data_IF_044211257540
#
_entry.id   IF_044211257540
#
_cell.length_a   1.000
_cell.length_b   1.000
_cell.length_c   1.000
_cell.angle_alpha   90.00
_cell.angle_beta   90.00
_cell.angle_gamma   90.00
#
_symmetry.space_group_name_H-M   'P 1'
#
loop_
_entity.id
_entity.type
_entity.pdbx_description
1 polymer ?
#
# COMPACT_ATOMS: atom_id res chain seq x y z
N UNK A 1 3.37 -1.01 -24.52
CA UNK A 1 4.13 -2.04 -23.75
C UNK A 1 5.88 -1.16 -24.16
N UNK A 2 6.36 -1.12 -23.29
CA UNK A 2 7.26 -0.49 -23.09
C UNK A 2 8.91 -0.78 -22.12
N UNK A 3 10.12 -1.24 -22.59
CA UNK A 3 11.16 -1.43 -21.37
C UNK A 3 11.33 -0.26 -20.79
N UNK A 4 11.22 0.16 -20.03
CA UNK A 4 11.37 1.15 -18.75
C UNK A 4 10.59 0.75 -17.66
N UNK A 5 10.86 1.55 -16.34
CA UNK A 5 9.89 2.10 -15.21
C UNK A 5 9.60 3.35 -14.80
N UNK A 6 8.55 3.29 -14.29
CA UNK A 6 7.56 4.33 -14.11
C UNK A 6 6.64 4.29 -12.91
N UNK A 7 7.06 5.94 -12.32
CA UNK A 7 6.41 5.79 -10.91
C UNK A 7 4.65 5.18 -10.86
N UNK A 8 4.47 4.31 -9.96
CA UNK A 8 3.29 4.17 -9.89
C UNK A 8 2.50 5.20 -9.28
N UNK A 9 2.48 5.90 -8.58
CA UNK A 9 2.29 6.65 -8.10
C UNK A 9 2.56 8.21 -8.58
N UNK A 10 1.25 8.22 -9.61
CA UNK A 10 1.28 9.68 -9.70
C UNK A 10 0.08 10.91 -9.52
N UNK A 11 0.32 11.90 -9.15
CA UNK A 11 -0.71 12.85 -8.91
C UNK A 11 -1.58 12.59 -8.24
N UNK A 12 -1.08 11.84 -7.01
CA UNK A 12 -1.77 11.04 -5.81
C UNK A 12 -1.90 11.63 -3.99
N UNK A 13 -2.54 11.57 -3.43
CA UNK A 13 -2.01 11.85 -1.88
C UNK A 13 -1.50 10.60 -1.59
N UNK A 14 -0.66 10.51 -0.78
CA UNK A 14 -0.10 9.17 -0.40
C UNK A 14 0.00 8.91 1.32
N UNK A 15 -0.53 7.70 1.13
CA UNK A 15 -0.41 7.55 2.52
C UNK A 15 0.43 6.32 3.01
N UNK A 16 1.11 6.65 3.69
CA UNK A 16 2.21 5.75 4.32
C UNK A 16 1.23 4.43 4.54
N UNK A 17 1.67 3.00 4.70
CA UNK A 17 0.98 2.08 5.35
C UNK A 17 1.90 1.24 6.03
N UNK A 18 1.78 1.49 7.35
CA UNK A 18 2.93 0.58 8.21
C UNK A 18 2.61 -0.37 8.60
N UNK A 19 4.16 -1.49 8.88
CA UNK A 19 3.63 -2.48 9.74
C UNK A 19 3.53 -2.44 11.42
N UNK A 20 3.43 -3.74 11.75
CA UNK A 20 2.96 -3.30 13.07
C UNK A 20 4.16 -2.71 14.67
N UNK A 21 5.21 -2.87 13.66
CA UNK A 21 6.33 -2.28 14.29
C UNK A 21 6.88 -0.84 14.27
N UNK A 22 6.42 -0.22 12.79
CA UNK A 22 6.14 1.23 12.71
C UNK A 22 7.19 1.18 11.66
N UNK A 23 7.34 0.26 10.75
CA UNK A 23 8.44 0.42 9.54
C UNK A 23 7.33 0.83 8.13
N UNK A 24 7.53 1.59 7.63
CA UNK A 24 6.88 1.66 6.30
C UNK A 24 7.11 0.56 5.17
N UNK A 25 5.82 -0.01 4.78
CA UNK A 25 5.96 -1.35 3.78
C UNK A 25 5.48 -1.31 2.72
N UNK A 26 4.36 -0.17 2.61
CA UNK A 26 3.91 -0.05 1.24
C UNK A 26 3.02 1.79 1.52
N UNK A 27 2.40 1.75 0.64
CA UNK A 27 1.77 3.02 0.20
C UNK A 27 0.10 2.64 -0.43
N UNK A 28 -0.65 3.61 0.40
CA UNK A 28 -1.47 4.03 -0.60
C UNK A 28 -1.83 5.12 -1.36
N UNK A 29 -2.98 5.16 -2.09
CA UNK A 29 -2.91 6.60 -3.16
C UNK A 29 -4.13 6.68 -3.60
N UNK A 30 -4.48 7.82 -3.03
CA UNK A 30 -5.92 8.84 -3.84
C UNK A 30 -5.40 9.46 -4.65
N UNK A 31 -6.35 9.55 -5.92
CA UNK A 31 -6.11 10.63 -7.07
C UNK A 31 -6.64 12.30 -6.67
N UNK A 32 -5.92 12.77 -6.98
CA UNK A 32 -6.08 14.89 -6.55
C UNK A 32 -7.25 14.87 -7.54
N UNK A 33 -7.42 14.51 -8.56
CA UNK A 33 -7.99 14.81 -9.73
C UNK A 33 -9.52 13.97 -10.17
N UNK A 34 -10.52 14.08 -9.85
CA UNK A 34 -11.89 13.04 -9.87
C UNK A 34 -12.36 12.10 -11.27
N UNK A 35 -11.28 12.66 -12.04
CA UNK A 35 -11.77 12.11 -13.63
C UNK A 35 -10.58 11.04 -13.82
N UNK A 36 -9.58 11.32 -12.90
CA UNK A 36 -8.78 10.15 -12.76
C UNK A 36 -9.04 8.82 -11.75
N UNK A 37 -8.49 7.68 -12.73
CA UNK A 37 -9.24 6.24 -11.95
C UNK A 37 -8.24 5.28 -12.09
N UNK A 38 -7.61 4.44 -10.87
CA UNK A 38 -8.87 4.35 -9.55
C UNK A 38 -8.74 5.30 -8.86
N UNK A 39 -9.80 5.53 -8.07
CA UNK A 39 -9.90 6.81 -7.15
C UNK A 39 -8.83 6.16 -6.08
N UNK A 40 -8.50 4.79 -5.68
CA UNK A 40 -7.63 4.69 -4.85
C UNK A 40 -6.93 3.50 -5.44
N UNK A 41 -5.59 3.67 -5.16
CA UNK A 41 -4.43 2.20 -5.23
C UNK A 41 -3.63 2.07 -4.21
N UNK A 42 -3.42 0.69 -3.99
CA UNK A 42 -2.63 0.35 -3.13
C UNK A 42 -1.02 -0.42 -3.72
N UNK A 43 0.10 -0.44 -2.99
CA UNK A 43 1.23 -1.41 -3.74
C UNK A 43 0.66 -2.25 -3.83
N UNK A 44 1.28 -2.88 -4.83
CA UNK A 44 1.15 -4.34 -4.88
C UNK A 44 1.35 -5.30 -3.90
N UNK A 45 0.95 -6.99 -4.33
CA UNK A 45 1.71 -8.13 -3.00
C UNK A 45 3.58 -7.21 -3.33
N UNK A 46 3.97 -7.82 -2.18
CA UNK A 46 5.66 -7.65 -2.38
C UNK A 46 5.90 -8.45 -1.12
N UNK A 47 7.31 -8.36 -0.76
CA UNK A 47 8.15 -9.23 0.46
C UNK A 47 7.68 -8.58 1.56
N UNK A 48 7.85 -7.41 1.97
CA UNK A 48 7.37 -6.78 3.08
C UNK A 48 6.01 -6.36 2.82
N UNK A 49 4.82 -6.31 1.92
CA UNK A 49 3.97 -5.69 2.07
C UNK A 49 2.88 -7.12 1.74
N UNK A 50 2.12 -7.74 2.53
CA UNK A 50 0.80 -8.00 2.16
C UNK A 50 -0.72 -7.61 2.66
N UNK A 51 -1.35 -7.85 1.86
CA UNK A 51 -2.67 -6.67 2.29
C UNK A 51 -3.68 -7.67 3.46
N UNK A 52 -3.69 -9.19 2.73
CA UNK A 52 -4.15 -10.19 3.88
C UNK A 52 -3.63 -9.56 5.29
N UNK A 53 -2.21 -9.44 5.38
CA UNK A 53 -1.75 -9.66 6.39
C UNK A 53 -1.18 -8.06 7.54
N UNK A 54 -1.97 -7.00 6.75
CA UNK A 54 -1.59 -5.89 7.15
C UNK A 54 -2.76 -4.91 7.82
N UNK A 55 -3.12 -4.55 8.69
CA UNK A 55 -4.20 -3.15 9.04
C UNK A 55 -3.67 -1.80 9.21
N UNK A 56 -4.51 -0.96 8.36
CA UNK A 56 -3.57 0.14 8.69
C UNK A 56 -4.10 1.11 10.06
N UNK A 57 -2.85 1.89 10.29
CA UNK A 57 -3.53 2.09 11.69
C UNK A 57 -3.03 1.59 12.93
N UNK A 58 -3.08 0.26 12.93
CA UNK A 58 -2.75 -0.65 13.81
C UNK A 58 -1.10 -0.29 15.02
N UNK A 59 -0.33 0.43 14.14
CA UNK A 59 1.18 1.05 15.11
C UNK A 59 0.55 2.19 15.68
N UNK A 60 -0.26 2.52 15.73
CA UNK A 60 -0.79 3.80 16.07
C UNK A 60 -1.46 3.21 17.20
N UNK A 61 -2.41 2.56 16.99
CA UNK A 61 -3.61 1.78 17.96
C UNK A 61 -3.35 1.21 18.55
N UNK A 62 -2.19 0.25 18.48
CA UNK A 62 -1.98 -1.25 19.44
C UNK A 62 -2.41 -0.99 21.00
N UNK A 63 -1.92 0.28 21.02
CA UNK A 63 -1.36 0.26 22.76
C UNK A 63 -3.22 1.12 23.13
N UNK A 64 -3.95 1.86 22.40
CA UNK A 64 -5.54 2.59 22.72
C UNK A 64 -5.81 0.92 22.58
N UNK A 65 -5.95 0.07 21.87
CA UNK A 65 -6.55 -0.95 21.38
C UNK A 65 -6.90 -1.89 22.81
N UNK A 66 -5.27 -2.10 23.38
CA UNK A 66 -5.09 -3.10 24.24
C UNK A 66 -5.82 -2.18 25.47
N UNK A 67 -5.75 -1.16 25.86
CA UNK A 67 -5.95 -0.79 26.91
C UNK A 67 -7.91 -0.48 26.99
N UNK A 68 -8.41 -0.24 25.89
CA UNK A 68 -9.49 -0.67 25.88
C UNK A 68 -10.31 -2.14 25.55
N UNK A 69 -9.03 -2.96 25.18
CA UNK A 69 -9.35 -4.34 25.32
C UNK A 69 -10.56 -4.33 23.88
N UNK A 70 -10.63 -3.56 23.03
CA UNK A 70 -11.32 -3.83 21.99
C UNK A 70 -10.88 -2.53 20.48
N UNK A 71 -10.92 -2.83 19.45
CA UNK A 71 -10.67 -2.53 17.85
C UNK A 71 -11.79 -2.09 17.33
N UNK A 72 -12.28 -0.62 16.92
CA UNK A 72 -12.98 -0.52 16.01
C UNK A 72 -12.13 -0.63 14.67
N UNK A 73 -13.24 -1.45 13.77
CA UNK A 73 -12.78 -2.05 12.01
C UNK A 73 -13.52 -0.93 11.42
N UNK A 74 -12.83 -0.32 10.46
CA UNK A 74 -13.50 0.46 9.27
C UNK A 74 -12.82 0.15 7.96
N UNK A 75 -13.69 0.81 6.65
CA UNK A 75 -13.42 0.30 5.56
C UNK A 75 -11.57 1.10 5.19
N UNK A 76 -11.84 2.27 5.07
CA UNK A 76 -11.10 3.13 4.41
C UNK A 76 -9.74 3.96 5.52
N UNK A 77 -8.50 4.06 4.84
CA UNK A 77 -7.47 4.74 5.53
C UNK A 77 -7.57 6.35 6.16
N UNK A 78 -8.70 7.05 5.68
CA UNK A 78 -9.24 8.37 6.01
C UNK A 78 -10.13 8.22 7.06
N UNK A 79 -11.11 6.86 7.41
CA UNK A 79 -11.63 6.89 8.21
C UNK A 79 -10.54 6.69 9.75
N UNK A 80 -10.11 5.53 9.61
CA UNK A 80 -8.90 5.70 10.41
C UNK A 80 -8.18 7.09 11.03
N UNK A 81 -7.86 8.38 9.56
CA UNK A 81 -7.05 9.34 9.94
C UNK A 81 -7.93 10.41 10.84
N UNK A 82 -9.38 10.42 10.51
CA UNK A 82 -10.25 11.24 10.95
C UNK A 82 -10.32 10.72 12.59
N UNK A 83 -10.81 9.36 12.56
CA UNK A 83 -11.41 9.02 13.76
C UNK A 83 -10.01 9.42 14.60
N UNK A 84 -8.56 8.66 14.41
CA UNK A 84 -7.56 9.02 15.11
C UNK A 84 -7.57 10.74 15.96
N UNK A 85 -7.69 11.97 14.30
CA UNK A 85 -7.46 13.03 14.85
C UNK A 85 -8.50 13.53 15.90
N UNK A 86 -10.17 12.82 15.46
CA UNK A 86 -10.71 13.10 16.37
C UNK A 86 -10.59 12.61 18.06
N UNK A 87 -9.79 11.66 17.93
CA UNK A 87 -9.44 11.43 19.65
C UNK A 87 -9.82 10.13 19.96
N UNK A 88 -10.31 9.14 18.80
CA UNK A 88 -10.70 7.89 18.93
C UNK A 88 -9.67 6.84 18.07
N UNK A 89 -8.95 7.08 18.95
CA UNK A 89 -7.34 6.12 18.60
C UNK A 89 -7.01 4.69 18.70
N UNK A 90 -8.11 4.02 18.72
CA UNK A 90 -8.48 2.25 18.99
C UNK A 90 -9.12 1.75 17.30
N UNK A 91 -9.00 2.82 16.03
CA UNK A 91 -9.51 2.36 15.12
C UNK A 91 -8.53 1.89 14.04
N UNK A 92 -9.12 0.64 13.15
CA UNK A 92 -7.93 0.24 12.17
C UNK A 92 -8.44 -0.02 11.15
N UNK A 93 -7.93 0.05 9.81
CA UNK A 93 -8.89 -0.33 8.56
C UNK A 93 -8.11 -1.41 7.43
N UNK A 94 -8.79 -2.42 6.82
CA UNK A 94 -8.30 -3.55 6.04
C UNK A 94 -8.11 -2.98 4.60
N UNK A 95 -8.53 -2.01 4.19
CA UNK A 95 -7.80 -1.33 2.87
C UNK A 95 -8.02 -1.40 1.72
N UNK A 96 -9.62 -1.63 1.74
CA UNK A 96 -9.99 -1.91 -0.07
C UNK A 96 -9.82 -3.17 0.08
N UNK A 97 -10.06 -4.03 1.02
CA UNK A 97 -10.25 -5.72 0.90
C UNK A 97 -10.93 -6.11 2.35
N UNK A 98 -11.89 -7.39 1.72
CA UNK A 98 -12.57 -7.94 3.10
C UNK A 98 -11.55 -8.19 3.98
N UNK A 99 -11.77 -8.31 5.20
CA UNK A 99 -10.73 -8.46 6.71
C UNK A 99 -10.75 -10.24 6.33
N UNK A 100 -9.54 -10.66 6.59
CA UNK A 100 -8.76 -12.21 6.38
C UNK A 100 -8.43 -12.60 7.86
N UNK A 101 -8.88 -14.07 8.22
CA UNK A 101 -8.16 -14.50 9.25
C UNK A 101 -6.81 -13.87 10.08
N UNK A 102 -5.83 -13.72 8.72
CA UNK A 102 -4.56 -13.49 9.48
C UNK A 102 -5.12 -11.90 10.00
N UNK A 103 -5.57 -11.03 9.76
CA UNK A 103 -5.99 -9.80 9.97
C UNK A 103 -6.60 -10.04 11.64
N UNK A 104 -8.12 -10.78 11.71
CA UNK A 104 -8.26 -10.97 12.77
C UNK A 104 -7.34 -11.74 13.84
N UNK A 105 -6.78 -12.37 13.47
CA UNK A 105 -5.56 -13.08 14.32
C UNK A 105 -4.16 -12.36 14.80
N UNK A 106 -3.48 -11.12 14.24
CA UNK A 106 -3.43 -9.63 14.34
C UNK A 106 -4.28 -9.36 15.46
N UNK A 107 -5.41 -8.74 15.00
CA UNK A 107 -6.33 -8.20 15.83
C UNK A 107 -6.41 -8.65 17.23
N UNK A 108 -6.79 -9.74 17.67
CA UNK A 108 -7.38 -10.83 18.67
C UNK A 108 -6.11 -10.91 19.80
N UNK A 109 -4.86 -10.34 19.66
CA UNK A 109 -3.28 -10.02 20.36
C UNK A 109 -3.77 -9.06 21.40
N UNK A 110 -4.18 -7.94 20.37
CA UNK A 110 -4.49 -6.56 21.27
C UNK A 110 -5.48 -6.55 21.71
N UNK A 111 -6.82 -7.16 21.16
CA UNK A 111 -8.55 -6.99 21.72
C UNK A 111 -9.15 -8.02 21.90
N UNK A 112 -9.76 -8.09 22.90
CA UNK A 112 -10.73 -9.62 23.22
C UNK A 112 -12.30 -9.23 22.09
N UNK A 113 -12.21 -7.97 21.61
CA UNK A 113 -13.32 -7.53 20.68
C UNK A 113 -12.94 -6.75 19.88
N UNK A 114 -14.00 -6.86 18.60
CA UNK A 114 -13.64 -6.25 17.76
C UNK A 114 -15.19 -5.45 17.28
N UNK A 115 -15.34 -4.13 17.01
CA UNK A 115 -16.63 -3.47 16.71
C UNK A 115 -16.47 -3.15 14.96
N UNK A 116 -16.88 -3.80 14.48
CA UNK A 116 -17.49 -3.82 12.96
C UNK A 116 -18.33 -2.55 12.51
N UNK A 117 -17.41 -1.21 12.07
CA UNK A 117 -18.06 -0.30 11.81
C UNK A 117 -18.26 -0.46 10.47
N UNK A 118 -19.69 0.11 9.60
CA UNK A 118 -20.15 -0.49 8.43
C UNK A 118 -21.05 0.30 7.75
N UNK A 119 -21.27 0.79 6.69
CA UNK A 119 -22.03 1.59 5.56
C UNK A 119 -23.34 0.69 5.56
N UNK A 120 -24.44 1.06 5.95
CA UNK A 120 -25.89 0.56 5.79
C UNK A 120 -26.54 0.18 4.46
N UNK A 121 -25.61 0.25 3.35
CA UNK A 121 -25.40 -0.34 2.81
C UNK A 121 -25.37 -2.06 2.01
N UNK A 122 -26.32 -2.56 1.06
CA UNK A 122 -26.42 -4.23 1.09
C UNK A 122 -24.48 -4.70 0.91
N UNK A 123 -23.60 -4.13 0.32
CA UNK A 123 -22.74 -4.70 -0.07
C UNK A 123 -21.82 -4.27 1.11
N UNK A 124 -21.97 -3.26 2.18
CA UNK A 124 -21.07 -3.21 3.46
C UNK A 124 -21.91 -4.53 4.61
N UNK A 125 -23.27 -4.42 4.49
CA UNK A 125 -24.40 -5.80 5.09
C UNK A 125 -23.24 -6.92 5.19
N UNK A 126 -23.62 -6.91 3.42
CA UNK A 126 -22.66 -8.89 3.04
C UNK A 126 -21.11 -8.77 3.99
N UNK A 127 -20.23 -7.75 3.93
CA UNK A 127 -19.16 -7.98 4.25
C UNK A 127 -19.10 -7.85 5.57
N UNK A 128 -19.81 -7.06 6.45
CA UNK A 128 -19.69 -7.53 7.61
C UNK A 128 -20.17 -9.06 8.25
N UNK A 129 -21.37 -9.22 7.74
CA UNK A 129 -21.48 -10.55 7.81
C UNK A 129 -20.75 -11.89 8.30
N UNK A 130 -19.20 -11.59 6.90
CA UNK A 130 -18.59 -12.58 6.60
C UNK A 130 -17.25 -12.00 7.30
N UNK A 131 -16.85 -10.59 7.34
CA UNK A 131 -16.16 -10.22 8.81
C UNK A 131 -16.43 -11.26 10.34
N UNK A 132 -17.99 -11.11 10.91
CA UNK A 132 -18.32 -11.53 11.95
C UNK A 132 -18.45 -12.74 11.67
N UNK A 133 -18.32 -13.75 11.20
CA UNK A 133 -18.11 -15.18 10.71
C UNK A 133 -16.44 -15.64 11.13
N UNK A 134 -15.78 -14.87 10.69
CA UNK A 134 -14.18 -15.05 10.98
C UNK A 134 -14.06 -14.78 11.78
N UNK A 135 -14.31 -13.65 12.66
CA UNK A 135 -13.80 -13.12 13.89
C UNK A 135 -14.23 -14.11 15.36
N UNK A 136 -15.58 -14.45 14.75
CA UNK A 136 -15.67 -15.74 15.97
C UNK A 136 -15.42 -16.74 15.91
N UNK A 137 -15.18 -17.05 14.56
CA UNK A 137 -14.44 -18.21 14.50
C UNK A 137 -12.97 -18.56 14.88
N UNK A 138 -12.45 -17.32 15.22
CA UNK A 138 -11.02 -17.26 15.70
C UNK A 138 -11.21 -16.73 17.07
N UNK A 139 -12.46 -16.97 18.11
CA UNK A 139 -12.81 -17.21 19.44
C UNK A 139 -12.56 -15.64 19.78
N UNK A 140 -12.66 -14.09 18.70
CA UNK A 140 -12.86 -13.45 19.32
C UNK A 140 -14.32 -12.53 19.34
N UNK A 141 -14.89 -11.92 20.06
CA UNK A 141 -15.95 -10.78 20.34
C UNK A 141 -16.26 -9.87 19.21
N UNK A 142 -17.21 -10.30 18.89
CA UNK A 142 -17.64 -9.72 17.45
C UNK A 142 -19.01 -8.53 18.02
N UNK A 143 -19.24 -7.29 17.42
CA UNK A 143 -20.37 -6.41 17.69
C UNK A 143 -20.42 -5.56 16.25
N UNK A 144 -21.53 -4.95 15.86
CA UNK A 144 -21.59 -4.41 14.97
C UNK A 144 -22.18 -3.12 15.26
N UNK A 145 -22.06 -1.71 14.29
CA UNK A 145 -22.88 -0.76 14.47
C UNK A 145 -22.73 -0.59 12.86
N UNK A 146 -23.70 0.23 12.56
CA UNK A 146 -24.44 0.98 10.93
C UNK A 146 -24.37 2.12 11.70
N UNK A 147 -23.32 2.83 10.40
CA UNK A 147 -23.97 4.93 10.09
C UNK A 147 -24.98 4.86 10.04
N UNK A 148 -25.67 5.72 10.07
CA UNK A 148 -26.96 6.46 9.97
C UNK A 148 -26.32 6.93 7.86
N UNK A 149 -27.80 6.79 7.29
CA UNK A 149 -27.86 6.58 6.15
C UNK A 149 -26.66 8.09 5.47
N UNK A 150 -26.09 7.94 4.50
CA UNK A 150 -25.09 9.31 3.50
C UNK A 150 -23.82 9.51 4.94
N UNK A 151 -23.56 8.55 5.68
CA UNK A 151 -22.51 8.83 6.60
C UNK A 151 -21.91 8.09 6.57
N UNK A 152 -20.70 8.41 6.21
CA UNK A 152 -19.04 7.18 6.63
C UNK A 152 -18.36 7.71 7.84
N UNK A 153 -17.49 7.19 8.28
CA UNK A 153 -17.12 7.41 9.78
C UNK A 153 -16.11 9.13 9.90
N UNK A 154 -15.51 9.31 8.42
CA UNK A 154 -15.38 10.47 8.56
C UNK A 154 -16.04 11.64 8.66
N UNK A 155 -17.14 11.81 7.32
CA UNK A 155 -18.18 12.52 7.83
C UNK A 155 -18.54 12.89 8.62
N UNK A 156 -19.56 11.35 9.75
CA UNK A 156 -19.82 11.70 10.61
C UNK A 156 -19.26 12.19 11.95
N UNK A 157 -18.09 11.97 11.99
CA UNK A 157 -16.94 12.64 13.26
C UNK A 157 -16.77 13.94 12.97
N UNK A 158 -16.45 14.29 11.67
CA UNK A 158 -16.34 15.77 11.22
C UNK A 158 -17.36 16.51 11.59
N UNK A 159 -18.60 16.28 11.35
CA UNK A 159 -19.98 16.84 11.36
C UNK A 159 -20.33 16.73 12.85
N UNK A 160 -20.73 15.61 13.51
CA UNK A 160 -21.34 15.30 15.17
C UNK A 160 -20.17 15.98 16.39
N UNK A 161 -18.82 15.21 15.91
CA UNK A 161 -17.82 15.47 17.40
C UNK A 161 -17.43 14.48 17.17
N UNK A 162 -16.73 14.02 18.31
CA UNK A 162 -15.80 12.91 18.68
C UNK A 162 -16.72 11.81 19.74
N UNK A 163 -17.14 12.97 20.77
CA UNK A 163 -18.38 12.80 21.86
C UNK A 163 -19.84 11.78 21.61
N UNK A 164 -20.31 12.51 20.24
CA UNK A 164 -21.45 12.05 19.86
C UNK A 164 -21.09 11.22 19.03
N UNK A 165 -19.61 10.64 18.38
CA UNK A 165 -19.78 9.52 17.56
C UNK A 165 -19.66 8.49 18.87
N UNK A 166 -18.86 8.76 19.82
CA UNK A 166 -18.80 7.40 21.04
C UNK A 166 -19.80 7.56 21.88
N UNK A 167 -21.02 8.45 21.76
CA UNK A 167 -22.41 7.96 22.61
C UNK A 167 -23.10 7.65 21.28
N UNK A 168 -23.03 7.53 19.99
CA UNK A 168 -23.47 6.84 18.57
C UNK A 168 -23.10 5.70 19.30
N UNK A 169 -22.08 5.12 19.05
CA UNK A 169 -21.05 3.66 18.71
C UNK A 169 -21.89 2.97 20.09
N UNK A 170 -21.88 3.20 21.52
CA UNK A 170 -22.35 2.90 22.62
C UNK A 170 -23.72 2.13 22.21
N UNK A 171 -24.58 3.49 21.60
CA UNK A 171 -26.38 3.60 22.02
C UNK A 171 -26.72 2.49 20.67
N UNK A 172 -25.85 2.38 19.31
CA UNK A 172 -25.85 1.72 18.53
C UNK A 172 -25.55 0.49 18.27
N UNK A 173 -24.71 -0.15 18.70
CA UNK A 173 -24.30 -1.41 19.27
C UNK A 173 -25.05 -2.42 19.00
N UNK A 174 -24.93 -3.28 18.15
CA UNK A 174 -25.72 -5.01 17.87
C UNK A 174 -24.58 -5.80 18.44
N UNK A 175 -25.07 -6.82 18.92
CA UNK A 175 -24.66 -7.87 19.18
C UNK A 175 -25.12 -8.82 17.84
N UNK A 176 -24.11 -10.02 17.50
CA UNK A 176 -23.77 -10.76 16.36
C UNK A 176 -25.81 -11.45 15.81
N UNK A 177 -26.72 -11.53 16.81
CA UNK A 177 -27.75 -11.80 16.66
C UNK A 177 -28.87 -10.85 16.32
N UNK A 178 -28.98 -10.14 16.92
CA UNK A 178 -29.45 -8.78 16.53
C UNK A 178 -29.03 -8.56 15.37
N UNK A 179 -28.18 -8.21 15.51
CA UNK A 179 -27.44 -7.64 13.97
C UNK A 179 -27.73 -8.43 12.95
N UNK A 180 -28.09 -9.99 12.76
CA UNK A 180 -28.38 -11.04 11.55
C UNK A 180 -29.98 -10.29 11.60
N UNK A 181 -30.83 -10.84 12.72
CA UNK A 181 -32.08 -10.65 12.48
C UNK A 181 -32.97 -9.46 12.32
N UNK A 182 -32.13 -8.31 12.87
CA UNK A 182 -32.82 -6.85 12.40
C UNK A 182 -32.72 -6.33 10.83
N UNK A 183 -31.37 -7.23 10.09
CA UNK A 183 -31.52 -6.49 8.80
C UNK A 183 -31.76 -7.94 8.11
N UNK A 184 -32.44 -9.12 8.19
CA UNK A 184 -33.29 -9.81 7.93
C UNK A 184 -34.55 -9.27 8.03
N UNK A 185 -35.00 -8.80 9.54
CA UNK A 185 -36.16 -8.11 8.92
C UNK A 185 -35.99 -6.98 8.24
N UNK A 186 -35.38 -6.29 8.20
CA UNK A 186 -35.70 -4.72 7.87
C UNK A 186 -35.51 -5.21 5.80
N UNK A 187 -34.89 -6.49 5.23
CA UNK A 187 -34.73 -6.58 4.52
C UNK A 187 -36.32 -7.76 3.61
N UNK A 188 -37.02 -7.78 4.53
CA UNK A 188 -38.27 -8.76 4.83
C UNK A 188 -38.20 -10.46 4.30
N UNK A 189 -36.71 -10.70 4.80
CA UNK A 189 -36.30 -12.18 4.64
C UNK A 189 -37.23 -12.98 5.70
N UNK A 190 -37.53 -12.46 6.51
CA UNK A 190 -38.69 -13.24 7.64
C UNK A 190 -40.09 -12.86 7.52
N UNK A 191 -40.49 -12.83 5.96
CA UNK A 191 -41.78 -12.48 5.96
C UNK A 191 -42.78 -13.62 5.81
N UNK A 192 -42.00 -14.93 5.36
CA UNK A 192 -42.78 -16.36 5.63
C UNK A 192 -42.08 -17.26 6.51
N UNK A 193 -42.48 -18.33 6.83
CA UNK A 193 -42.16 -19.48 7.97
C UNK A 193 -41.00 -19.61 7.19
N UNK A 194 -40.82 -20.10 5.66
CA UNK A 194 -39.74 -20.38 5.50
C UNK A 194 -38.02 -20.00 5.56
N UNK A 195 -38.69 -18.09 4.91
CA UNK A 195 -37.76 -17.30 5.18
C UNK A 195 -37.31 -17.11 7.04
N UNK A 196 -38.24 -17.07 7.81
CA UNK A 196 -37.60 -16.95 9.34
C UNK A 196 -37.20 -18.07 9.52
N UNK A 197 -37.03 -19.46 9.04
CA UNK A 197 -36.56 -20.49 9.35
C UNK A 197 -34.96 -20.58 8.95
N UNK A 198 -34.56 -20.00 7.26
CA UNK A 198 -33.82 -19.95 6.62
C UNK A 198 -32.90 -18.53 7.39
N UNK A 199 -32.95 -17.68 7.95
CA UNK A 199 -32.71 -16.78 8.88
C UNK A 199 -32.22 -17.36 10.39
N UNK A 200 -32.78 -18.17 11.22
CA UNK A 200 -32.49 -18.65 12.16
C UNK A 200 -31.33 -19.53 12.06
N UNK A 201 -31.68 -20.17 11.08
CA UNK A 201 -30.35 -21.43 11.02
C UNK A 201 -29.18 -20.41 10.46
N UNK A 202 -28.94 -19.40 10.06
CA UNK A 202 -27.84 -18.69 9.54
C UNK A 202 -27.36 -17.99 10.67
N UNK A 203 -28.19 -17.92 11.80
CA UNK A 203 -27.66 -17.33 13.31
C UNK A 203 -27.44 -18.57 13.87
N UNK A 204 -28.01 -19.81 14.02
CA UNK A 204 -27.63 -20.51 14.28
C UNK A 204 -25.82 -21.43 13.40
N UNK A 205 -25.72 -21.17 12.45
CA UNK A 205 -24.32 -21.73 11.57
C UNK A 205 -23.45 -20.48 11.94
N UNK A 206 -23.53 -19.61 12.80
CA UNK A 206 -22.57 -18.40 12.89
C UNK A 206 -22.41 -18.99 14.25
N UNK A 207 -23.25 -19.11 15.09
CA UNK A 207 -22.84 -19.62 16.63
C UNK A 207 -22.11 -20.59 16.35
N UNK A 208 -22.97 -21.53 15.68
CA UNK A 208 -21.54 -23.45 15.52
C UNK A 208 -20.35 -23.36 15.37
N UNK A 209 -19.58 -22.20 14.90
CA UNK A 209 -18.49 -21.43 14.13
C UNK A 209 -17.49 -20.77 15.42
N UNK A 210 -18.25 -20.77 16.68
CA UNK A 210 -17.64 -20.06 18.07
C UNK A 210 -17.13 -21.43 18.62
N UNK A 211 -15.44 -21.55 18.69
CA UNK A 211 -14.67 -22.90 19.65
C UNK A 211 -14.98 -22.90 20.65
N UNK A 212 -15.71 -22.03 21.43
CA UNK A 212 -15.50 -21.90 22.77
C UNK A 212 -16.62 -21.88 23.07
N UNK A 213 -17.21 -23.51 24.02
CA UNK A 213 -18.66 -24.10 24.55
C UNK A 213 -19.11 -23.11 25.11
N UNK A 214 -18.86 -22.36 26.25
CA UNK A 214 -19.16 -21.55 27.02
C UNK A 214 -19.55 -20.14 26.45
N UNK A 215 -18.84 -19.70 25.70
CA UNK A 215 -19.13 -18.99 25.02
C UNK A 215 -20.37 -19.26 24.03
N UNK A 216 -20.21 -20.06 22.99
CA UNK A 216 -21.33 -20.33 21.88
C UNK A 216 -23.08 -20.68 22.96
N UNK A 217 -22.42 -21.19 24.41
CA UNK A 217 -23.61 -21.53 25.56
C UNK A 217 -24.46 -19.75 25.66
N UNK A 218 -23.96 -18.76 25.76
CA UNK A 218 -24.21 -17.62 26.07
C UNK A 218 -24.71 -16.92 25.27
N UNK A 219 -24.14 -16.93 23.54
CA UNK A 219 -25.19 -16.98 22.63
C UNK A 219 -26.46 -17.52 21.96
N UNK A 220 -26.49 -19.09 22.21
CA UNK A 220 -27.56 -19.77 22.26
C UNK A 220 -28.63 -18.91 23.45
N UNK A 221 -28.15 -18.67 24.15
CA UNK A 221 -29.25 -17.57 25.60
C UNK A 221 -29.95 -16.75 24.53
N UNK A 222 -28.95 -15.67 24.40
CA UNK A 222 -29.09 -14.31 23.05
C UNK A 222 -30.23 -14.71 22.13
N UNK A 223 -29.80 -15.84 21.43
CA UNK A 223 -30.44 -16.26 20.35
C UNK A 223 -31.95 -16.80 20.79
N UNK A 224 -31.85 -17.66 21.95
CA UNK A 224 -33.64 -17.84 22.62
C UNK A 224 -34.28 -16.60 22.64
N UNK A 225 -34.22 -16.04 23.40
CA UNK A 225 -34.58 -14.71 23.88
C UNK A 225 -35.16 -13.78 22.32
N UNK A 226 -34.16 -13.44 21.44
CA UNK A 226 -34.23 -12.93 20.32
C UNK A 226 -35.40 -13.30 19.19
N UNK A 227 -35.11 -15.05 19.46
CA UNK A 227 -36.08 -15.53 18.41
C UNK A 227 -37.16 -16.38 18.57
N UNK A 228 -37.47 -15.79 20.25
CA UNK A 228 -38.65 -16.76 20.91
C UNK A 228 -38.70 -17.90 20.51
N UNK A 229 -37.56 -18.99 21.03
CA UNK A 229 -37.41 -20.50 20.69
C UNK A 229 -36.36 -20.64 22.02
N UNK A 230 -37.43 -21.80 22.39
CA UNK A 230 -36.69 -22.08 23.51
C UNK A 230 -35.23 -23.09 23.69
N UNK A 231 -34.34 -22.94 24.41
CA UNK A 231 -32.73 -23.23 24.15
C UNK A 231 -32.52 -24.46 24.01
N UNK A 232 -33.45 -25.37 24.64
CA UNK A 232 -33.13 -27.27 24.10
C UNK A 232 -33.61 -27.16 22.99
N UNK A 233 -34.37 -26.65 21.55
CA UNK A 233 -34.56 -26.79 20.60
C UNK A 233 -33.62 -26.33 20.10
N UNK A 234 -33.13 -24.65 20.61
CA UNK A 234 -31.93 -24.23 19.54
C UNK A 234 -30.65 -25.84 19.64
N UNK A 235 -30.38 -25.76 20.95
CA UNK A 235 -29.33 -26.59 21.28
C UNK A 235 -29.59 -27.91 20.38
N UNK A 236 -30.61 -28.53 19.73
CA UNK A 236 -30.93 -29.75 19.22
C UNK A 236 -30.06 -29.17 17.69
N UNK A 237 -31.02 -27.93 17.14
CA UNK A 237 -30.48 -27.95 15.70
C UNK A 237 -29.33 -27.92 15.84
N UNK A 238 -28.66 -27.18 16.75
CA UNK A 238 -26.73 -26.47 16.35
C UNK A 238 -26.46 -27.74 16.50
N UNK A 239 -26.46 -28.60 17.22
CA UNK A 239 -26.00 -30.22 17.15
C UNK A 239 -25.94 -30.72 15.63
N UNK A 240 -27.47 -30.82 15.69
CA UNK A 240 -27.24 -30.82 13.97
C UNK A 240 -26.42 -30.61 12.79
N UNK A 241 -26.68 -29.12 13.01
CA UNK A 241 -25.68 -28.13 12.28
C UNK A 241 -24.17 -29.00 12.23
N UNK A 242 -23.47 -29.24 13.19
CA UNK A 242 -22.22 -29.01 13.77
C UNK A 242 -21.76 -30.34 13.46
N UNK A 243 -22.49 -31.42 13.88
CA UNK A 243 -22.44 -33.13 13.53
C UNK A 243 -22.78 -33.25 12.10
N UNK A 244 -23.35 -32.57 10.98
CA UNK A 244 -23.12 -32.84 9.43
C UNK A 244 -22.21 -31.78 8.85
N UNK A 245 -21.94 -30.94 9.79
CA UNK A 245 -20.29 -29.99 9.26
C UNK A 245 -18.94 -30.94 9.31
N UNK A 246 -18.74 -31.76 10.44
CA UNK A 246 -17.78 -32.49 10.74
C UNK A 246 -17.79 -33.55 9.51
N UNK A 247 -18.71 -34.35 9.26
CA UNK A 247 -18.97 -35.25 8.31
C UNK A 247 -18.63 -35.00 7.28
N UNK A 248 -18.73 -33.57 6.78
CA UNK A 248 -18.37 -33.11 5.22
C UNK A 248 -16.97 -32.85 5.74
N UNK A 249 -16.40 -32.62 6.56
CA UNK A 249 -15.02 -32.20 6.61
C UNK A 249 -14.08 -33.78 6.23
N UNK A 250 -14.35 -34.88 7.37
CA UNK A 250 -14.00 -35.74 7.45
C UNK A 250 -13.78 -36.49 5.41
N UNK A 251 -15.33 -36.68 4.97
CA UNK A 251 -15.27 -37.06 3.78
C UNK A 251 -14.52 -36.20 2.89
N UNK A 252 -13.83 -34.99 3.20
CA UNK A 252 -13.25 -33.97 1.85
C UNK A 252 -11.61 -34.01 2.56
N UNK A 253 -11.46 -34.70 3.27
CA UNK A 253 -10.00 -34.83 3.96
C UNK A 253 -9.59 -36.24 3.12
N UNK A 254 -10.89 -37.33 3.14
CA UNK A 254 -10.28 -38.62 2.89
C UNK A 254 -10.11 -38.89 0.91
N UNK A 255 -11.06 -37.58 0.76
CA UNK A 255 -10.97 -37.67 -0.97
C UNK A 255 -9.65 -36.72 -1.71
N UNK A 256 -9.18 -36.46 -0.99
CA UNK A 256 -8.05 -35.30 -1.48
C UNK A 256 -6.56 -36.34 -1.46
N UNK A 257 -6.58 -37.78 -0.83
CA UNK A 257 -5.68 -38.68 -0.38
C UNK A 257 -5.13 -39.76 -1.52
N UNK A 258 -6.07 -39.80 -2.68
CA UNK A 258 -5.77 -40.70 -3.70
C UNK A 258 -5.99 -40.25 -5.30
N UNK A 259 -5.08 -38.95 -5.09
CA UNK A 259 -5.10 -38.54 -6.87
C UNK A 259 -3.72 -37.78 -6.43
N UNK A 260 -2.65 -38.22 -6.37
CA UNK A 260 -0.89 -37.81 -6.48
C UNK A 260 -0.41 -38.63 -7.41
N UNK A 261 -0.34 -38.40 -8.85
CA UNK A 261 0.34 -39.35 -9.74
C UNK A 261 -0.32 -38.99 -11.11
N UNK A 262 0.10 -37.69 -11.42
CA UNK A 262 0.14 -37.28 -12.88
C UNK A 262 0.69 -35.64 -13.13
N UNK A 263 1.65 -35.20 -13.08
CA UNK A 263 2.18 -33.90 -13.71
C UNK A 263 1.81 -33.67 -14.60
N UNK A 264 1.27 -32.42 -14.83
CA UNK A 264 1.10 -31.53 -16.09
C UNK A 264 2.18 -30.89 -16.62
N UNK A 265 2.43 -31.32 -18.33
CA UNK A 265 2.91 -30.39 -19.17
C UNK A 265 2.66 -29.44 -19.24
N UNK A 266 3.56 -28.48 -19.13
CA UNK A 266 3.36 -26.91 -19.94
C UNK A 266 3.15 -26.40 -21.20
N UNK A 267 2.05 -27.11 -21.68
CA UNK A 267 1.77 -26.62 -23.43
C UNK A 267 1.19 -25.25 -23.98
N UNK A 268 1.40 -24.18 -24.64
CA UNK A 268 1.46 -23.33 -25.12
C UNK A 268 0.54 -23.62 -26.02
N UNK A 269 -0.93 -22.60 -25.72
CA UNK A 269 -2.21 -22.16 -26.51
C UNK A 269 -2.53 -20.82 -26.75
N UNK A 270 -2.83 -20.69 -28.22
CA UNK A 270 -3.02 -19.25 -28.81
C UNK A 270 -4.36 -19.10 -28.90
N UNK A 271 -4.87 -18.11 -28.24
CA UNK A 271 -6.16 -17.55 -28.19
C UNK A 271 -6.03 -16.91 -29.89
N UNK A 272 -7.00 -17.60 -30.97
CA UNK A 272 -7.64 -16.93 -31.95
C UNK A 272 -8.66 -15.75 -31.55
N UNK A 273 -8.45 -14.67 -32.06
CA UNK A 273 -9.76 -13.34 -32.56
C UNK A 273 -9.79 -13.82 -33.95
N UNK A 274 -11.07 -13.44 -34.02
CA UNK A 274 -12.20 -13.61 -35.50
C UNK A 274 -11.72 -12.86 -36.64
N UNK A 275 -12.07 -13.72 -37.58
CA UNK A 275 -12.11 -12.82 -38.94
C UNK A 275 -13.25 -12.41 -39.33
N UNK A 276 -13.35 -11.21 -40.36
CA UNK A 276 -13.82 -10.60 -40.80
C UNK A 276 -13.70 -9.80 -42.39
N UNK A 277 -13.43 -10.41 -43.42
CA UNK A 277 -13.93 -9.48 -44.65
C UNK A 277 -13.23 -8.35 -44.65
N UNK A 278 -12.29 -8.66 -46.10
CA UNK A 278 -12.49 -8.39 -47.52
C UNK A 278 -12.23 -6.76 -47.98
N UNK A 279 -11.33 -6.26 -48.80
CA UNK A 279 -11.35 -5.87 -50.01
C UNK A 279 -10.15 -5.72 -51.07
N UNK A 280 -10.21 -5.62 -51.95
CA UNK A 280 -8.64 -5.97 -52.98
C UNK A 280 -8.07 -4.83 -53.64
N UNK A 281 -6.73 -4.97 -53.69
CA UNK A 281 -5.95 -4.43 -54.86
C UNK A 281 -5.41 -2.53 -55.13
N UNK A 282 -4.54 -2.39 -55.68
CA UNK A 282 -3.47 -2.80 -56.18
C UNK A 282 -2.25 -2.64 -56.26
N UNK A 283 -0.96 -2.93 -55.79
CA UNK A 283 0.70 -3.24 -56.40
C UNK A 283 0.60 -1.37 -56.64
N UNK A 284 2.10 -1.22 -56.23
CA UNK A 284 2.79 -0.08 -56.24
C UNK A 284 4.66 -0.68 -55.98
N UNK A 285 5.31 -0.97 -56.69
CA UNK A 285 6.90 -1.20 -56.84
C UNK A 285 7.53 -0.67 -55.60
N UNK A 286 8.39 -1.60 -55.57
CA UNK A 286 9.75 -1.21 -54.57
C UNK A 286 10.75 -0.43 -55.25
N UNK A 287 11.39 0.75 -55.03
CA UNK A 287 12.26 0.95 -55.30
C UNK A 287 13.22 1.14 -54.24
N UNK A 288 14.29 0.94 -54.27
CA UNK A 288 15.48 0.52 -53.43
C UNK A 288 16.22 1.72 -52.84
N UNK A 289 15.95 2.33 -51.33
CA UNK A 289 16.99 3.18 -51.46
C UNK A 289 17.31 2.36 -49.71
N UNK A 290 18.50 1.99 -49.08
CA UNK A 290 19.15 1.82 -47.98
C UNK A 290 18.84 3.45 -46.85
N UNK A 291 17.60 3.62 -46.52
CA UNK A 291 18.01 4.02 -45.38
C UNK A 291 18.34 4.17 -44.32
N UNK A 292 19.75 3.36 -43.30
CA UNK A 292 20.24 3.10 -42.36
C UNK A 292 19.21 4.05 -41.31
N UNK A 293 18.63 3.33 -40.07
CA UNK A 293 17.62 4.14 -39.33
C UNK A 293 18.89 4.98 -38.41
N UNK A 294 18.03 6.02 -38.27
CA UNK A 294 18.98 6.77 -37.65
C UNK A 294 18.70 6.51 -35.89
N UNK A 295 19.67 6.53 -35.40
CA UNK A 295 19.95 5.90 -33.90
C UNK A 295 19.12 6.65 -33.10
N UNK A 296 17.74 6.70 -32.73
CA UNK A 296 17.23 7.58 -32.18
C UNK A 296 17.88 7.45 -30.31
N UNK A 297 18.86 8.53 -30.35
CA UNK A 297 19.28 8.26 -28.95
C UNK A 297 17.94 8.66 -27.97
N UNK A 298 17.53 7.83 -27.34
CA UNK A 298 16.87 7.91 -26.00
C UNK A 298 16.97 8.95 -25.20
N UNK A 299 16.93 9.96 -25.32
CA UNK A 299 16.82 10.71 -23.81
C UNK A 299 17.26 10.26 -22.47
N UNK A 300 18.75 10.51 -22.41
CA UNK A 300 19.56 9.68 -21.36
C UNK A 300 18.66 10.67 -20.08
N UNK A 301 18.23 9.55 -19.51
CA UNK A 301 17.08 9.85 -18.33
C UNK A 301 17.56 9.95 -16.96
N UNK A 302 18.03 11.19 -16.94
CA UNK A 302 18.41 11.63 -15.29
C UNK A 302 17.45 10.81 -13.95
N UNK A 303 18.53 10.70 -13.20
CA UNK A 303 17.91 10.13 -11.95
C UNK A 303 17.38 11.34 -10.83
N UNK A 304 16.36 11.21 -10.34
CA UNK A 304 15.39 12.28 -9.30
C UNK A 304 15.94 12.65 -8.45
N UNK A 305 17.30 11.87 -7.95
CA UNK A 305 18.28 12.39 -7.32
C UNK A 305 19.15 13.34 -7.69
N UNK A 306 19.29 12.88 -8.76
CA UNK A 306 20.40 14.07 -9.10
C UNK A 306 19.81 14.75 -10.09
N UNK A 307 18.64 15.12 -10.46
CA UNK A 307 17.82 16.18 -10.08
C UNK A 307 17.60 17.19 -9.37
N UNK A 308 17.08 16.56 -8.22
CA UNK A 308 17.21 17.18 -7.24
C UNK A 308 18.55 17.71 -6.82
N UNK A 309 19.44 17.30 -6.45
CA UNK A 309 20.93 17.60 -6.36
C UNK A 309 21.16 19.03 -7.04
N UNK A 310 20.92 19.07 -8.69
CA UNK A 310 20.80 20.21 -9.35
C UNK A 310 19.91 21.37 -9.16
N UNK A 311 18.70 20.94 -8.64
CA UNK A 311 17.84 22.22 -8.29
C UNK A 311 18.20 22.59 -7.09
N UNK A 312 18.60 22.02 -6.18
CA UNK A 312 19.33 22.71 -4.89
C UNK A 312 20.50 23.39 -4.83
N UNK A 313 21.77 22.87 -5.82
CA UNK A 313 22.52 23.61 -6.34
C UNK A 313 22.23 25.18 -6.98
N UNK A 314 21.09 24.72 -7.91
CA UNK A 314 20.85 26.02 -8.59
C UNK A 314 20.06 27.46 -8.12
N UNK A 315 19.57 26.75 -6.79
CA UNK A 315 18.63 27.55 -6.44
C UNK A 315 19.54 28.26 -4.93
N UNK A 316 19.95 27.57 -4.12
CA UNK A 316 20.46 27.77 -3.11
C UNK A 316 22.08 28.36 -3.39
N UNK A 317 23.08 28.29 -4.49
CA UNK A 317 23.91 28.50 -5.08
C UNK A 317 25.37 28.33 -4.08
N UNK A 318 26.51 29.00 -4.18
CA UNK A 318 27.50 28.41 -4.11
C UNK A 318 27.67 27.83 -2.53
N UNK A 319 27.17 28.03 -1.85
CA UNK A 319 27.76 27.05 -0.10
C UNK A 319 26.87 25.58 -0.68
N UNK A 320 25.99 25.27 -1.17
CA UNK A 320 25.35 24.00 -1.49
C UNK A 320 26.21 23.59 -2.54
N UNK A 321 26.54 24.01 -3.70
CA UNK A 321 27.76 23.61 -4.57
C UNK A 321 29.14 23.14 -3.75
N UNK A 322 29.70 23.70 -2.76
CA UNK A 322 30.87 23.81 -2.20
C UNK A 322 30.30 22.29 -1.82
N UNK A 323 29.29 22.22 -0.88
CA UNK A 323 28.59 21.35 0.13
C UNK A 323 28.48 20.06 -0.65
N UNK A 324 28.19 19.81 -2.12
CA UNK A 324 27.61 18.95 -2.55
C UNK A 324 29.28 18.42 -3.05
N UNK A 325 30.58 19.18 -3.78
CA UNK A 325 31.30 18.99 -4.00
C UNK A 325 32.39 18.48 -3.38
N UNK A 326 32.44 18.72 -1.83
CA UNK A 326 33.27 18.38 -1.19
C UNK A 326 33.15 16.51 -1.08
N UNK A 327 31.87 16.11 -0.94
CA UNK A 327 31.15 14.79 -0.74
C UNK A 327 30.82 14.33 -1.99
N UNK A 328 30.78 14.09 -3.12
CA UNK A 328 30.58 13.85 -4.30
C UNK A 328 31.51 14.22 -5.29
N UNK A 329 32.21 13.07 -6.12
CA UNK A 329 32.95 12.98 -7.49
C UNK A 329 32.36 13.27 -8.39
N UNK A 330 32.87 13.79 -9.82
CA UNK A 330 32.47 13.81 -11.20
C UNK A 330 31.51 11.97 -11.57
N UNK A 331 32.27 11.33 -11.07
CA UNK A 331 32.15 9.87 -11.23
C UNK A 331 30.94 9.21 -10.90
N UNK A 332 30.31 9.98 -9.84
CA UNK A 332 29.36 9.65 -9.13
C UNK A 332 28.15 10.07 -9.84
N UNK A 333 28.18 10.96 -10.48
CA UNK A 333 27.05 11.18 -12.07
C UNK A 333 27.15 10.70 -13.09
N UNK A 334 25.54 10.22 -13.26
CA UNK A 334 25.24 9.33 -14.36
C UNK A 334 25.99 10.07 -15.56
N UNK A 335 26.87 8.91 -16.47
CA UNK A 335 27.61 9.44 -17.66
C UNK A 335 26.01 10.36 -18.86
N UNK A 336 27.01 11.06 -19.88
CA UNK A 336 26.22 11.79 -20.55
C UNK A 336 25.24 13.03 -19.88
N UNK A 337 23.99 13.73 -19.74
CA UNK A 337 23.37 14.70 -19.48
C UNK A 337 23.80 14.94 -18.43
N UNK A 338 23.66 14.37 -17.37
CA UNK A 338 23.55 14.56 -15.97
C UNK A 338 24.99 14.88 -15.32
N UNK A 339 26.19 13.68 -16.25
CA UNK A 339 27.56 14.32 -15.59
C UNK A 339 27.92 15.71 -16.15
N UNK A 340 27.59 16.33 -17.74
CA UNK A 340 27.91 17.57 -18.01
C UNK A 340 27.25 18.68 -17.33
N UNK A 341 26.05 18.44 -16.99
CA UNK A 341 25.21 19.47 -15.98
C UNK A 341 26.83 19.54 -14.73
N UNK A 342 27.03 18.45 -14.17
CA UNK A 342 27.77 18.43 -12.82
C UNK A 342 29.28 19.21 -13.47
N UNK A 343 30.10 18.73 -14.57
CA UNK A 343 31.02 19.85 -14.78
C UNK A 343 30.90 20.95 -15.00
N UNK A 344 29.68 21.66 -16.06
CA UNK A 344 29.42 23.25 -16.04
C UNK A 344 28.94 23.66 -14.96
N UNK A 345 28.47 23.03 -13.84
CA UNK A 345 28.50 23.54 -12.58
C UNK A 345 29.79 23.70 -11.86
N UNK A 346 30.44 22.76 -11.60
CA UNK A 346 31.88 22.98 -11.30
C UNK A 346 32.86 23.96 -11.95
N UNK A 347 32.37 24.06 -13.46
CA UNK A 347 33.47 25.15 -14.13
C UNK A 347 32.41 26.66 -13.55
N UNK A 348 31.46 26.53 -13.59
CA UNK A 348 30.93 28.12 -12.61
C UNK A 348 31.37 28.63 -11.37
N UNK A 349 31.56 27.33 -10.73
CA UNK A 349 31.80 27.50 -9.32
C UNK A 349 33.53 27.91 -9.50
N UNK A 350 34.35 27.24 -10.45
CA UNK A 350 35.90 27.55 -9.91
C UNK A 350 36.46 28.98 -10.80
N UNK A 351 35.55 29.45 -11.88
CA UNK A 351 35.29 30.51 -11.96
C UNK A 351 34.97 31.83 -11.40
N UNK A 352 34.29 31.38 -10.22
CA UNK A 352 33.58 32.29 -9.00
C UNK A 352 32.44 32.94 -9.70
N UNK A 353 31.54 32.96 -10.70
CA UNK A 353 30.96 33.40 -11.00
C UNK A 353 29.49 32.21 -11.64
N UNK A 354 28.75 32.14 -10.77
CA UNK A 354 27.28 31.46 -11.16
C UNK A 354 26.23 32.21 -12.40
N UNK A 355 26.72 32.30 -13.53
CA UNK A 355 25.89 32.45 -14.67
C UNK A 355 24.68 31.41 -15.07
N UNK A 356 23.72 31.78 -14.25
CA UNK A 356 22.47 31.21 -14.53
C UNK A 356 22.15 31.20 -15.94
N UNK A 357 22.28 32.71 -15.93
CA UNK A 357 21.53 33.34 -17.29
C UNK A 357 22.31 32.41 -18.80
N UNK A 358 23.51 32.02 -18.83
CA UNK A 358 23.87 31.36 -19.32
C UNK A 358 23.73 30.32 -19.62
N UNK A 359 22.84 29.55 -18.77
CA UNK A 359 22.29 27.99 -18.58
C UNK A 359 20.93 28.05 -19.41
N UNK A 360 20.56 29.09 -19.42
CA UNK A 360 19.16 29.28 -20.45
C UNK A 360 19.14 30.20 -21.67
N UNK A 361 20.37 31.14 -21.92
CA UNK A 361 20.33 31.45 -23.22
C UNK A 361 21.16 30.23 -24.14
N UNK A 362 21.28 28.86 -23.57
CA UNK A 362 21.99 27.88 -25.01
C UNK A 362 23.68 27.71 -24.97
N UNK A 363 24.65 28.81 -24.15
CA UNK A 363 26.17 28.48 -24.05
C UNK A 363 26.51 27.37 -23.71
N UNK A 364 25.61 26.52 -22.76
CA UNK A 364 26.06 25.28 -22.68
C UNK A 364 25.46 24.07 -23.30
N UNK A 365 24.81 24.44 -24.65
CA UNK A 365 23.85 23.21 -25.66
C UNK A 365 22.59 23.63 -24.73
N UNK A 366 21.50 22.95 -25.60
CA UNK A 366 19.93 22.59 -25.73
C UNK A 366 19.84 21.95 -24.32
N UNK A 367 20.65 20.47 -24.53
CA UNK A 367 20.42 19.89 -24.00
C UNK A 367 20.63 19.81 -22.33
N UNK A 368 21.53 20.50 -21.85
CA UNK A 368 21.41 21.72 -20.57
C UNK A 368 20.67 22.52 -20.13
N UNK A 369 20.29 23.39 -20.97
CA UNK A 369 19.33 24.35 -20.96
C UNK A 369 17.70 23.92 -20.54
N UNK A 370 17.13 22.74 -21.12
CA UNK A 370 16.21 21.93 -21.03
C UNK A 370 16.06 21.71 -19.83
N UNK A 371 17.09 20.55 -19.16
CA UNK A 371 17.60 20.33 -18.00
C UNK A 371 17.47 21.02 -16.73
N UNK A 372 18.08 22.17 -16.97
CA UNK A 372 17.97 23.11 -15.99
C UNK A 372 16.86 24.09 -15.57
N UNK A 373 16.11 24.24 -17.04
CA UNK A 373 13.94 24.46 -17.22
C UNK A 373 13.91 23.63 -16.51
N UNK A 374 14.05 22.35 -16.40
CA UNK A 374 13.03 21.04 -15.87
C UNK A 374 13.20 20.80 -14.69
N UNK A 375 14.38 21.08 -13.95
CA UNK A 375 15.44 21.44 -12.67
C UNK A 375 14.26 22.29 -11.38
N UNK A 376 14.61 23.92 -12.57
CA UNK A 376 13.57 24.84 -11.82
C UNK A 376 12.12 25.00 -11.20
N UNK A 377 11.24 24.45 -12.96
CA UNK A 377 10.20 24.43 -12.99
C UNK A 377 9.68 23.49 -11.49
N UNK A 378 8.89 24.31 -10.44
CA UNK A 378 7.69 23.99 -9.57
C UNK A 378 6.35 23.72 -10.08
N UNK A 379 6.03 22.34 -10.90
CA UNK A 379 4.52 22.39 -11.22
C UNK A 379 3.66 22.85 -9.97
N UNK A 380 4.21 22.45 -8.66
CA UNK A 380 3.07 22.90 -7.73
C UNK A 380 3.93 22.73 -6.14
N UNK A 381 2.57 24.09 -5.74
CA UNK A 381 3.60 24.42 -4.26
C UNK A 381 2.16 24.22 -3.56
N UNK A 382 2.66 24.06 -2.05
CA UNK A 382 1.79 23.53 -0.59
C UNK A 382 1.02 25.04 -0.70
N UNK A 383 -0.36 24.60 -0.79
CA UNK A 383 -1.41 25.66 -0.23
C UNK A 383 -0.81 26.30 1.10
N UNK A 384 -0.72 27.80 0.83
CA UNK A 384 -1.05 28.71 1.74
C UNK A 384 -2.11 28.40 3.06
N UNK A 385 -3.02 28.38 2.55
CA UNK A 385 -4.48 27.34 3.17
C UNK A 385 -3.72 26.84 4.68
N UNK A 386 -2.67 25.72 4.31
CA UNK A 386 -2.26 24.93 5.49
C UNK A 386 -2.33 25.36 6.60
N UNK A 387 -0.87 26.77 6.44
CA UNK A 387 -0.68 27.43 7.33
C UNK A 387 -2.04 28.43 7.97
N UNK A 388 -1.59 29.22 7.06
CA UNK A 388 -3.30 30.29 7.24
C UNK A 388 -4.45 30.07 8.04
N UNK A 389 -4.90 28.84 7.57
CA UNK A 389 -6.06 28.55 8.04
C UNK A 389 -6.49 27.73 9.07
N UNK A 390 -5.71 26.67 8.89
CA UNK A 390 -5.29 25.18 9.79
C UNK A 390 -4.07 25.26 10.71
N UNK A 391 -2.80 26.45 10.88
CA UNK A 391 -2.00 26.55 11.82
C UNK A 391 -1.21 25.09 11.75
N UNK A 392 -1.41 24.48 10.03
CA UNK A 392 -0.57 23.46 10.03
C UNK A 392 0.83 24.04 9.07
N UNK A 393 1.91 23.71 9.89
CA UNK A 393 2.91 24.11 8.96
C UNK A 393 3.59 23.37 7.74
N UNK A 394 3.41 23.48 6.66
CA UNK A 394 3.61 22.56 5.41
C UNK A 394 5.13 23.11 5.12
N UNK A 395 6.08 22.11 4.97
CA UNK A 395 7.41 22.33 4.74
C UNK A 395 7.75 22.56 3.09
N UNK A 396 8.57 23.38 3.05
CA UNK A 396 8.53 24.26 0.99
C UNK A 396 9.46 22.54 0.78
N UNK A 397 9.38 22.15 -0.61
CA UNK A 397 10.30 21.30 -0.82
C UNK A 397 11.63 22.26 -1.10
N UNK A 398 12.51 21.25 -0.94
CA UNK A 398 14.14 21.87 -0.14
C UNK A 398 14.19 23.14 1.05
N UNK A 399 13.09 23.00 2.19
CA UNK A 399 13.21 24.34 3.32
C UNK A 399 14.15 23.79 3.79
N UNK A 400 14.93 22.74 4.25
CA UNK A 400 16.00 22.36 4.75
C UNK A 400 17.18 21.61 3.79
N UNK A 401 17.67 22.89 2.68
CA UNK A 401 18.20 22.20 1.63
C UNK A 401 19.59 21.60 1.89
N UNK A 402 20.64 21.78 2.42
CA UNK A 402 21.33 20.63 3.15
C UNK A 402 21.12 19.41 3.47
N UNK A 403 20.11 19.22 4.08
CA UNK A 403 19.31 17.80 4.71
C UNK A 403 19.17 17.12 3.19
N UNK A 404 18.19 18.15 2.54
CA UNK A 404 17.51 16.99 1.03
C UNK A 404 18.79 17.09 0.14
N UNK A 405 19.89 17.56 0.28
CA UNK A 405 21.31 17.44 -0.68
C UNK A 405 22.01 16.46 -0.05
N UNK A 406 21.91 16.07 1.44
CA UNK A 406 22.42 15.03 1.87
C UNK A 406 21.82 13.72 1.43
N UNK A 407 20.79 13.93 1.65
CA UNK A 407 19.74 12.54 1.42
C UNK A 407 19.58 12.35 -0.45
N UNK A 408 20.09 13.24 -1.03
CA UNK A 408 20.08 13.21 -2.59
C UNK A 408 21.63 12.68 -2.58
N UNK A 409 22.65 13.07 -2.15
CA UNK A 409 24.04 12.37 -2.61
C UNK A 409 24.25 10.78 -1.74
N UNK A 410 23.58 10.32 -0.15
CA UNK A 410 23.66 9.48 0.03
C UNK A 410 22.33 8.54 -1.21
N UNK A 411 21.18 8.32 -1.50
CA UNK A 411 20.90 7.88 -2.79
C UNK A 411 21.44 7.93 -3.98
N UNK A 412 22.33 8.49 -4.71
CA UNK A 412 22.97 8.43 -5.80
C UNK A 412 24.25 8.22 -5.11
N UNK A 413 24.80 7.84 -4.26
CA UNK A 413 26.02 6.85 -4.27
C UNK A 413 25.23 5.26 -3.66
N UNK A 414 24.30 5.31 -3.21
CA UNK A 414 23.16 4.08 -2.88
C UNK A 414 23.29 3.31 -4.61
N UNK A 415 22.33 4.40 -4.99
CA UNK A 415 22.54 3.85 -7.10
C UNK A 415 24.07 2.96 -7.29
N UNK A 416 25.07 3.94 -7.05
CA UNK A 416 26.23 3.44 -7.62
C UNK A 416 26.79 2.52 -6.84
N UNK A 417 26.78 2.52 -6.02
CA UNK A 417 26.97 0.68 -4.88
C UNK A 417 26.29 -0.11 -4.98
N UNK A 418 25.00 -0.06 -5.10
CA UNK A 418 23.77 -1.13 -5.82
C UNK A 418 23.97 -1.80 -7.38
N UNK A 419 24.64 -0.43 -8.45
CA UNK A 419 25.08 -1.07 -9.54
C UNK A 419 26.78 -1.94 -9.56
N UNK A 420 27.38 -1.56 -8.80
CA UNK A 420 28.07 -2.35 -8.66
C UNK A 420 28.54 -3.85 -8.07
N UNK A 421 27.46 -3.69 -7.16
CA UNK A 421 26.95 -4.88 -6.23
C UNK A 421 26.62 -6.05 -7.38
N UNK A 422 25.36 -5.40 -8.07
CA UNK A 422 24.52 -6.23 -9.39
C UNK A 422 25.96 -6.74 -10.58
N UNK A 423 26.98 -5.90 -10.52
CA UNK A 423 28.00 -6.60 -11.81
C UNK A 423 28.99 -7.67 -11.09
N UNK A 424 29.65 -7.22 -9.68
CA UNK A 424 30.02 -8.33 -8.82
C UNK A 424 29.02 -9.65 -8.95
N UNK A 425 27.82 -9.66 -8.71
CA UNK A 425 27.31 -10.82 -8.49
C UNK A 425 27.23 -11.43 -9.98
N UNK A 426 26.91 -10.75 -11.18
CA UNK A 426 27.21 -11.43 -12.08
C UNK A 426 28.73 -12.26 -12.39
N UNK A 427 29.55 -11.56 -11.93
CA UNK A 427 30.88 -11.99 -12.16
C UNK A 427 30.98 -13.44 -11.51
N UNK A 428 30.68 -13.22 -10.32
CA UNK A 428 30.51 -14.16 -9.32
C UNK A 428 29.58 -15.60 -10.08
N UNK A 429 28.80 -15.53 -10.21
CA UNK A 429 28.19 -16.41 -10.73
C UNK A 429 28.83 -16.65 -12.21
N UNK A 430 29.56 -16.02 -13.21
CA UNK A 430 30.32 -16.58 -13.99
C UNK A 430 31.73 -17.25 -13.64
N UNK A 431 31.83 -17.02 -12.84
CA UNK A 431 33.30 -17.67 -11.98
C UNK A 431 33.38 -18.44 -11.27
N UNK A 432 32.03 -19.39 -11.56
CA UNK A 432 31.38 -20.68 -10.57
C UNK A 432 32.65 -21.61 -11.17
N UNK A 433 33.94 -22.27 -10.41
CA UNK A 433 34.70 -23.29 -11.23
C UNK A 433 36.09 -22.89 -11.07
N UNK A 434 36.29 -21.59 -10.73
CA UNK A 434 37.75 -20.79 -10.74
C UNK A 434 37.48 -20.60 -9.16
N UNK A 435 38.56 -21.74 -7.83
CA UNK A 435 38.21 -21.06 -6.74
C UNK A 435 39.35 -19.48 -6.39
N UNK A 436 40.14 -19.23 -6.77
CA UNK A 436 40.52 -18.08 -6.32
C UNK A 436 40.07 -16.76 -6.74
N UNK A 437 39.35 -16.43 -8.14
CA UNK A 437 39.12 -15.54 -9.31
C UNK A 437 37.25 -15.35 -7.67
N UNK A 438 36.69 -17.04 -7.38
CA UNK A 438 35.59 -16.56 -6.81
C UNK A 438 35.50 -16.01 -5.23
N UNK A 439 37.09 -16.56 -4.58
CA UNK A 439 37.54 -15.91 -3.42
C UNK A 439 37.40 -14.41 -3.73
N UNK A 440 38.24 -13.95 -4.04
CA UNK A 440 38.52 -12.39 -4.89
C UNK A 440 37.48 -11.39 -5.17
N UNK A 441 35.97 -12.40 -5.67
CA UNK A 441 34.81 -11.87 -5.76
C UNK A 441 33.86 -11.42 -4.80
N UNK A 442 34.26 -12.73 -3.97
CA UNK A 442 33.77 -12.64 -2.61
C UNK A 442 33.92 -11.55 -1.86
N UNK A 443 35.09 -11.46 -1.68
CA UNK A 443 36.06 -10.32 -0.52
C UNK A 443 35.16 -9.14 -1.13
N UNK A 444 35.59 -8.63 -2.10
CA UNK A 444 34.73 -7.43 -2.88
C UNK A 444 33.40 -7.47 -2.89
N UNK A 445 32.43 -8.02 -2.98
CA UNK A 445 31.62 -8.36 -2.48
C UNK A 445 30.94 -7.92 -0.95
N UNK A 446 31.73 -8.22 -0.18
CA UNK A 446 31.63 -7.79 1.58
C UNK A 446 32.11 -6.68 1.45
N UNK A 447 33.09 -6.07 1.19
CA UNK A 447 33.24 -4.95 1.33
C UNK A 447 32.50 -3.83 0.61
N UNK A 448 31.88 -4.12 -0.54
CA UNK A 448 30.76 -3.26 -1.45
C UNK A 448 29.01 -2.97 -0.03
N UNK A 449 29.31 -4.24 0.28
CA UNK A 449 28.25 -4.32 1.16
C UNK A 449 28.31 -3.94 2.93
N UNK A 450 29.67 -3.45 3.51
CA UNK A 450 30.34 -2.66 4.38
C UNK A 450 30.13 -1.04 4.06
N UNK A 451 30.31 -0.71 2.52
CA UNK A 451 30.64 0.57 1.81
C UNK A 451 28.98 1.13 2.25
N UNK A 452 28.27 -0.11 1.53
CA UNK A 452 26.24 0.20 1.45
C UNK A 452 25.85 1.15 2.52
N UNK A 453 26.49 0.24 3.69
CA UNK A 453 26.04 0.62 5.25
C UNK A 453 27.11 1.54 5.50
N UNK A 454 27.89 2.26 5.19
CA UNK A 454 28.63 2.97 5.62
C UNK A 454 27.79 4.45 4.76
N UNK A 455 27.07 4.48 4.00
CA UNK A 455 26.22 5.47 3.07
C UNK A 455 25.10 5.45 3.92
N UNK A 456 24.26 4.47 3.74
CA UNK A 456 23.42 4.62 4.43
C UNK A 456 23.07 5.33 5.91
N UNK A 457 24.19 5.02 6.48
CA UNK A 457 24.81 5.97 8.05
C UNK A 457 25.09 7.19 7.60
N UNK A 458 25.26 7.68 6.24
CA UNK A 458 25.17 9.00 6.04
C UNK A 458 26.89 9.35 6.25
N UNK A 459 27.56 8.44 6.66
CA UNK A 459 29.29 8.75 7.33
C UNK A 459 29.90 9.73 6.26
N UNK A 460 29.64 9.42 5.18
CA UNK A 460 30.56 9.77 4.30
C UNK A 460 30.50 11.92 4.20
N UNK A 461 29.38 11.41 4.37
CA UNK A 461 28.92 13.81 4.68
C UNK A 461 29.47 14.10 5.79
N UNK A 462 30.62 15.01 5.35
CA UNK A 462 31.72 16.35 6.27
C UNK A 462 30.42 17.30 7.15
N UNK A 463 30.22 17.31 8.46
CA UNK A 463 29.91 18.76 8.23
C UNK A 463 28.26 18.64 8.31
N UNK A 464 27.82 17.37 8.53
CA UNK A 464 26.05 17.28 9.42
C UNK A 464 25.76 17.02 10.74
#
# INVERSE_FOLDING_TARGET
SGDGFYDRYRKRIIFPITSHVGKIIGFGGRVLDPEDEPKYINSPETLVYNKSRVLYGLFQARNPIRKRGESILVEGYTDVIALHQAGIDNSVATCGTAITIEQVQLLSRYASRIVLLYDSDSAGIRAAFRAIDLILEQGTGATAVALPDGYDPDSFVREKGAETFETYLRENRQDIVHFILNNARGAGQMDTPEGQAKVQRTVLNTIGKIPDPLVRESYIKLASDAMEIPDLQLRGILESITRSAGKRRISRSAGSSSRDGESPDFASGSSKASRNTGSTGPENQADGSQLQPATTEQPSRILPCEKNLFAIMLQDGLPLIEFVMSNLSLSDFSAGTARNMAESVIAMYDAGEMDLNGLFDGSYGVKLQRLAAEVLTHDVEPSENWEKKKNIPVPGLNQEARESAASAMMLLKLERVDQAIRTQQKELYAAQGNPDATRTLAEKMMELHALKKVIQDRKFISGL
#
